data_IF_834920646426
#
_entry.id   IF_834920646426
#
_cell.length_a   1.000
_cell.length_b   1.000
_cell.length_c   1.000
_cell.angle_alpha   90.00
_cell.angle_beta   90.00
_cell.angle_gamma   90.00
#
_symmetry.space_group_name_H-M   'P 1'
#
loop_
_entity.id
_entity.type
_entity.pdbx_description
1 polymer ?
#
# COMPACT_ATOMS: atom_id res chain seq x y z
N UNK A 1 3.49 -7.67 17.13
CA UNK A 1 3.52 -5.84 17.95
C UNK A 1 3.79 -4.74 17.00
N UNK A 2 4.37 -5.08 15.76
CA UNK A 2 4.93 -4.45 14.96
C UNK A 2 4.13 -4.26 13.42
N UNK A 3 3.00 -4.39 13.33
CA UNK A 3 2.34 -4.44 12.08
C UNK A 3 1.63 -3.15 11.78
N UNK A 4 1.56 -2.79 13.00
CA UNK A 4 0.98 -1.32 13.29
C UNK A 4 1.64 0.32 12.68
N UNK A 5 2.97 0.26 12.25
CA UNK A 5 4.26 0.77 12.04
C UNK A 5 4.81 1.33 11.00
N UNK A 6 4.44 0.80 9.80
CA UNK A 6 4.89 0.97 8.55
C UNK A 6 4.00 0.38 7.48
N UNK A 7 3.56 1.14 6.23
CA UNK A 7 3.07 1.18 5.48
C UNK A 7 2.57 -0.18 5.26
N UNK A 8 1.92 -1.61 5.67
CA UNK A 8 0.62 -2.77 5.79
C UNK A 8 -0.40 -1.94 6.09
N UNK A 9 -0.88 -1.70 7.40
CA UNK A 9 -2.08 -0.87 7.39
C UNK A 9 -2.44 0.54 6.98
N UNK A 10 -1.63 1.11 6.57
CA UNK A 10 -1.93 2.22 5.71
C UNK A 10 -2.70 2.44 4.57
N UNK A 11 -2.36 1.88 3.81
CA UNK A 11 -4.14 1.49 2.66
C UNK A 11 -4.89 1.47 2.95
N UNK A 12 -5.01 0.53 3.90
CA UNK A 12 -6.33 -0.33 4.65
C UNK A 12 -7.31 0.74 5.23
N UNK A 13 -6.68 1.79 6.49
CA UNK A 13 -6.69 2.66 7.39
C UNK A 13 -7.51 4.04 6.02
N UNK A 14 -6.58 4.12 5.26
CA UNK A 14 -7.33 5.45 4.30
C UNK A 14 -8.21 4.87 3.41
N UNK A 15 -8.60 3.66 3.23
CA UNK A 15 -9.50 2.88 2.61
C UNK A 15 -10.75 3.06 3.94
N UNK A 16 -10.66 2.59 5.06
CA UNK A 16 -11.60 3.13 6.11
C UNK A 16 -12.31 4.35 6.36
N UNK A 17 -11.39 5.39 6.40
CA UNK A 17 -11.50 6.77 6.29
C UNK A 17 -12.13 7.38 5.11
N UNK A 18 -12.23 7.00 3.87
CA UNK A 18 -12.52 7.79 2.87
C UNK A 18 -13.63 7.21 2.52
N UNK A 19 -13.82 5.61 2.79
CA UNK A 19 -15.43 5.46 2.29
C UNK A 19 -16.26 5.64 3.44
N UNK A 20 -17.78 5.43 3.08
CA UNK A 20 -18.79 5.51 3.82
C UNK A 20 -19.27 4.25 4.61
N UNK A 21 -19.76 3.73 6.08
CA UNK A 21 -20.01 2.75 6.66
C UNK A 21 -20.13 2.10 5.42
N UNK A 22 -20.83 2.11 4.60
CA UNK A 22 -21.84 1.28 3.85
C UNK A 22 -21.54 0.15 3.09
N UNK A 23 -20.34 0.84 1.93
CA UNK A 23 -19.26 0.94 1.28
C UNK A 23 -17.81 0.00 2.23
N UNK A 24 -17.59 0.63 3.23
CA UNK A 24 -16.34 -0.29 4.04
C UNK A 24 -16.27 -1.18 3.47
N UNK A 25 -16.83 -2.10 3.49
CA UNK A 25 -16.63 -3.59 3.55
C UNK A 25 -16.21 -4.48 2.42
N UNK A 26 -16.47 -3.84 1.16
CA UNK A 26 -16.89 -4.28 0.14
C UNK A 26 -15.35 -3.59 -0.67
N UNK A 27 -15.26 -2.47 -0.32
CA UNK A 27 -13.68 -1.80 -0.49
C UNK A 27 -13.10 -2.18 -0.11
N UNK A 28 -12.53 -2.82 1.53
CA UNK A 28 -11.62 -3.46 1.90
C UNK A 28 -11.52 -4.78 1.05
N UNK A 29 -12.38 -5.75 1.15
CA UNK A 29 -12.39 -6.78 0.32
C UNK A 29 -11.67 -6.63 -0.74
N UNK A 30 -12.20 -5.68 -1.93
CA UNK A 30 -11.38 -5.69 -3.44
C UNK A 30 -10.06 -5.29 -2.60
N UNK A 31 -9.95 -4.17 -1.75
CA UNK A 31 -8.07 -4.17 -1.40
C UNK A 31 -7.59 -5.59 -0.89
N UNK A 32 -8.13 -6.47 -0.29
CA UNK A 32 -7.56 -7.43 0.69
C UNK A 32 -7.09 -8.34 -1.12
N UNK A 33 -8.49 -8.22 -1.55
CA UNK A 33 -8.30 -9.33 -2.73
C UNK A 33 -7.15 -9.15 -3.93
N UNK A 34 -6.97 -7.73 -4.50
CA UNK A 34 -6.07 -7.47 -5.19
C UNK A 34 -4.71 -6.91 -4.22
N UNK A 35 -4.74 -6.97 -3.06
CA UNK A 35 -3.06 -7.18 -2.82
C UNK A 35 -2.74 -8.45 -2.27
N UNK A 36 -3.65 -9.43 -2.00
CA UNK A 36 -3.24 -10.73 -2.27
C UNK A 36 -3.22 -11.28 -3.25
N UNK A 37 -3.50 -11.33 -4.69
CA UNK A 37 -3.33 -11.31 -6.04
C UNK A 37 -2.19 -11.32 -6.39
N UNK A 38 -1.64 -9.54 -6.09
CA UNK A 38 0.04 -9.38 -6.23
C UNK A 38 0.75 -10.26 -5.67
N UNK A 39 0.30 -10.65 -3.82
CA UNK A 39 1.30 -10.80 -3.17
C UNK A 39 1.80 -12.45 -3.45
N UNK A 40 0.83 -13.15 -4.52
CA UNK A 40 1.13 -14.53 -4.97
C UNK A 40 1.74 -14.32 -5.91
N UNK A 41 1.19 -13.30 -6.90
CA UNK A 41 2.15 -13.40 -8.31
C UNK A 41 3.62 -13.20 -7.82
N UNK A 42 3.75 -12.32 -6.91
CA UNK A 42 5.12 -11.81 -6.75
C UNK A 42 6.24 -13.08 -6.03
N UNK A 43 5.27 -13.80 -4.84
CA UNK A 43 5.84 -15.33 -4.13
C UNK A 43 6.78 -16.14 -5.31
N UNK A 44 5.00 -16.20 -6.64
CA UNK A 44 5.65 -17.14 -7.47
C UNK A 44 6.62 -16.75 -8.50
N UNK A 45 6.75 -15.56 -8.92
CA UNK A 45 7.72 -14.93 -9.58
C UNK A 45 8.99 -14.84 -8.80
N UNK A 46 9.35 -14.83 -7.71
CA UNK A 46 10.39 -14.65 -6.49
C UNK A 46 11.74 -15.32 -7.27
N UNK A 47 11.09 -17.14 -6.57
CA UNK A 47 11.96 -18.67 -6.89
C UNK A 47 12.59 -18.50 -8.54
N UNK A 48 11.99 -18.16 -9.05
CA UNK A 48 12.09 -17.82 -10.90
C UNK A 48 13.62 -16.97 -11.10
N UNK A 49 13.32 -15.52 -10.30
CA UNK A 49 13.94 -14.49 -10.70
C UNK A 49 15.50 -15.09 -9.67
N UNK A 50 15.03 -15.70 -8.45
CA UNK A 50 16.33 -16.04 -7.66
C UNK A 50 17.03 -17.01 -8.88
N UNK A 51 16.78 -17.94 -9.25
CA UNK A 51 17.21 -19.17 -10.18
C UNK A 51 18.00 -18.54 -11.87
N UNK A 52 17.73 -17.74 -11.92
CA UNK A 52 18.12 -16.21 -12.81
C UNK A 52 19.00 -15.51 -12.62
N UNK A 53 19.13 -15.06 -11.89
CA UNK A 53 19.99 -13.58 -10.97
C UNK A 53 20.35 -14.28 -10.31
N UNK A 54 20.30 -15.27 -9.07
CA UNK A 54 20.52 -14.75 -7.91
C UNK A 54 20.10 -14.28 -6.44
N UNK A 55 20.62 -14.94 -5.49
CA UNK A 55 19.43 -14.07 -4.25
C UNK A 55 19.87 -12.94 -4.22
N UNK A 56 21.54 -12.63 -4.17
CA UNK A 56 22.10 -11.58 -3.63
C UNK A 56 21.64 -10.09 -4.97
N UNK A 57 21.23 -10.42 -6.17
CA UNK A 57 20.67 -9.44 -6.70
C UNK A 57 19.30 -8.67 -6.93
N UNK A 58 18.14 -10.43 -6.37
CA UNK A 58 16.60 -10.19 -5.53
C UNK A 58 16.94 -9.24 -4.90
N UNK A 59 17.50 -8.88 -3.81
CA UNK A 59 17.96 -8.33 -2.31
C UNK A 59 18.12 -6.89 -3.21
N UNK A 60 19.30 -6.78 -3.83
CA UNK A 60 19.38 -5.33 -4.08
C UNK A 60 18.09 -4.78 -5.16
N UNK A 61 17.73 -5.27 -6.11
CA UNK A 61 16.34 -5.02 -6.69
C UNK A 61 15.17 -4.83 -5.47
N UNK A 62 14.97 -5.74 -4.36
CA UNK A 62 13.70 -5.49 -3.61
C UNK A 62 14.15 -4.01 -2.33
N UNK A 63 15.43 -3.93 -2.52
CA UNK A 63 15.80 -2.90 -1.76
C UNK A 63 15.68 -1.68 -2.55
N UNK A 64 15.53 -1.34 -3.63
CA UNK A 64 15.71 0.29 -5.03
C UNK A 64 13.80 -0.19 -5.00
N UNK A 65 13.10 -1.29 -5.05
CA UNK A 65 11.83 -0.89 -5.00
C UNK A 65 11.46 -0.19 -3.48
N UNK A 66 11.73 -0.84 -2.86
CA UNK A 66 11.37 -0.04 -1.57
C UNK A 66 11.98 1.08 -1.34
N UNK A 67 13.01 2.00 -1.74
CA UNK A 67 13.60 3.25 -1.65
C UNK A 67 12.20 4.38 -2.45
N UNK A 68 12.23 3.09 -4.15
CA UNK A 68 11.59 3.83 -5.20
C UNK A 68 10.23 4.31 -4.60
N UNK A 69 9.38 3.05 -3.71
CA UNK A 69 8.01 3.16 -3.33
C UNK A 69 7.65 3.98 -1.92
N UNK A 70 9.10 4.22 -1.19
CA UNK A 70 8.74 5.47 -0.02
C UNK A 70 9.15 6.95 -1.23
N UNK A 71 9.99 6.58 -1.71
CA UNK A 71 10.01 8.38 -2.73
C UNK A 71 8.53 8.59 -3.10
N UNK A 72 8.54 7.32 -4.08
CA UNK A 72 6.63 7.57 -4.81
C UNK A 72 5.80 8.03 -3.28
N UNK A 73 5.49 7.59 -2.28
CA UNK A 73 4.84 7.70 -1.29
C UNK A 73 4.97 8.69 -0.80
N UNK A 74 6.03 9.47 -0.58
CA UNK A 74 6.34 10.60 -0.70
C UNK A 74 5.67 12.00 -1.43
N UNK A 75 6.13 11.62 -2.55
CA UNK A 75 5.92 12.52 -3.69
C UNK A 75 4.22 12.28 -4.32
N UNK A 76 3.78 11.52 -4.16
CA UNK A 76 2.27 11.13 -4.76
C UNK A 76 1.47 11.31 -3.59
N UNK A 77 2.11 11.22 -2.17
CA UNK A 77 1.12 10.64 -0.92
C UNK A 77 1.70 12.25 -0.24
N UNK A 78 1.86 13.36 -0.35
CA UNK A 78 3.16 14.51 0.45
C UNK A 78 1.64 14.87 1.23
N UNK A 79 1.76 13.93 2.59
CA UNK A 79 1.92 14.27 3.72
C UNK A 79 0.18 14.21 4.04
N UNK A 80 -1.04 13.19 4.12
CA UNK A 80 -2.12 12.89 5.25
C UNK A 80 -1.51 13.41 6.52
N UNK A 81 -0.52 13.29 6.76
CA UNK A 81 0.68 13.72 8.29
C UNK A 81 -0.21 15.47 8.81
N UNK A 82 -0.93 15.09 9.47
CA UNK A 82 -1.62 16.74 10.22
C UNK A 82 -2.46 17.59 9.61
N UNK A 83 -3.16 17.24 8.44
CA UNK A 83 -5.06 17.58 8.10
C UNK A 83 -5.54 16.34 8.83
N UNK A 84 -6.92 17.39 9.82
CA UNK A 84 -7.49 16.10 10.23
C UNK A 84 -8.42 15.85 8.99
N UNK A 85 -8.80 14.32 9.49
CA UNK A 85 -9.33 13.67 8.32
C UNK A 85 -11.29 14.33 7.80
N UNK A 86 -11.38 15.56 8.67
CA UNK A 86 -12.61 16.31 8.51
C UNK A 86 -12.30 17.29 7.68
N UNK A 87 -11.10 17.72 7.08
CA UNK A 87 -11.09 18.67 6.20
C UNK A 87 -11.08 17.83 4.85
N UNK A 88 -9.99 16.68 4.86
CA UNK A 88 -10.34 15.91 3.29
C UNK A 88 -11.49 15.43 3.17
N UNK A 89 -12.53 14.73 4.25
CA UNK A 89 -14.05 15.02 3.91
C UNK A 89 -15.07 16.01 3.64
N UNK A 90 -14.80 17.14 4.24
CA UNK A 90 -15.04 18.47 3.83
C UNK A 90 -14.80 18.83 2.12
N UNK A 91 -13.32 19.28 1.80
CA UNK A 91 -13.19 19.30 0.62
C UNK A 91 -13.57 18.14 -0.79
N UNK A 92 -14.34 16.89 -0.05
CA UNK A 92 -14.40 15.57 -1.08
C UNK A 92 -16.15 15.98 -1.08
N UNK A 93 -16.42 16.57 -0.19
CA UNK A 93 -18.40 16.92 -0.36
C UNK A 93 -18.62 17.98 -0.97
N UNK A 94 -17.97 18.97 -1.12
CA UNK A 94 -18.18 20.13 -2.14
C UNK A 94 -17.50 20.10 -3.24
N UNK A 95 -17.76 18.92 -3.89
CA UNK A 95 -17.37 18.77 -5.48
C UNK A 95 -18.28 17.82 -5.91
#
# INVERSE_FOLDING_TARGET
MSFSLGLGPLPVVITTELFRSDLRATAFIILLNTTGLIFIGFNSAFPFAVEILGIHWCMWIFGLFCILGAILMQVYLPETRGKSIAEIQLSLKNY
#
